data_IF_796087134579
#
_entry.id   IF_796087134579
#
_cell.length_a   1.000
_cell.length_b   1.000
_cell.length_c   1.000
_cell.angle_alpha   90.00
_cell.angle_beta   90.00
_cell.angle_gamma   90.00
#
_symmetry.space_group_name_H-M   'P 1'
#
loop_
_entity.id
_entity.type
_entity.pdbx_description
1 polymer ?
#
# COMPACT_ATOMS: atom_id res chain seq x y z
N UNK A 1 -48.37 -18.07 -60.55
CA UNK A 1 -47.97 -18.83 -59.44
C UNK A 1 -46.33 -19.03 -59.60
N UNK A 2 -45.98 -19.81 -60.34
CA UNK A 2 -44.51 -19.84 -60.80
C UNK A 2 -43.54 -19.32 -60.63
N UNK A 3 -43.90 -17.58 -61.04
CA UNK A 3 -42.76 -16.17 -61.47
C UNK A 3 -42.83 -15.82 -60.11
N UNK A 4 -43.66 -15.91 -59.11
CA UNK A 4 -43.54 -15.72 -57.76
C UNK A 4 -43.04 -15.98 -57.05
N UNK A 5 -42.39 -17.93 -57.10
CA UNK A 5 -41.54 -18.32 -56.09
C UNK A 5 -40.60 -18.20 -56.41
N UNK A 6 -40.52 -17.67 -57.90
CA UNK A 6 -38.62 -17.30 -58.23
C UNK A 6 -38.31 -16.00 -57.78
N UNK A 7 -39.29 -15.11 -57.94
CA UNK A 7 -39.04 -13.31 -57.36
C UNK A 7 -38.49 -13.86 -55.91
N UNK A 8 -39.38 -14.64 -55.02
CA UNK A 8 -39.07 -14.68 -53.48
C UNK A 8 -37.62 -15.55 -53.44
N UNK A 9 -37.51 -16.44 -54.11
CA UNK A 9 -36.20 -17.14 -53.72
C UNK A 9 -35.47 -16.10 -54.03
N UNK A 10 -35.22 -15.36 -55.03
CA UNK A 10 -33.84 -14.49 -55.75
C UNK A 10 -33.67 -13.09 -54.44
N UNK A 11 -34.76 -12.96 -53.60
CA UNK A 11 -35.19 -11.93 -52.34
C UNK A 11 -34.25 -13.02 -51.24
N UNK A 12 -34.74 -13.90 -51.05
CA UNK A 12 -34.30 -14.33 -49.72
C UNK A 12 -32.96 -14.53 -50.25
N UNK A 13 -32.42 -15.03 -50.94
CA UNK A 13 -30.88 -15.12 -51.55
C UNK A 13 -30.41 -13.47 -51.22
N UNK A 14 -30.55 -12.47 -51.76
CA UNK A 14 -29.88 -11.53 -51.76
C UNK A 14 -30.22 -10.96 -50.25
N UNK A 15 -30.99 -10.55 -49.59
CA UNK A 15 -31.26 -11.04 -48.41
C UNK A 15 -30.27 -11.94 -47.23
N UNK A 16 -29.50 -13.18 -47.40
CA UNK A 16 -28.83 -14.10 -46.71
C UNK A 16 -27.29 -13.22 -47.35
N UNK A 17 -27.15 -13.01 -48.46
CA UNK A 17 -26.04 -12.58 -48.69
C UNK A 17 -25.80 -10.87 -48.00
N UNK A 18 -26.82 -9.77 -48.16
CA UNK A 18 -26.43 -8.95 -47.65
C UNK A 18 -26.26 -8.79 -45.73
N UNK A 19 -26.97 -10.12 -45.19
CA UNK A 19 -26.97 -10.54 -43.36
C UNK A 19 -24.96 -10.99 -43.34
N UNK A 20 -24.97 -11.38 -44.63
CA UNK A 20 -23.64 -12.42 -44.51
C UNK A 20 -22.60 -10.93 -44.51
N UNK A 21 -22.83 -10.81 -45.37
CA UNK A 21 -21.47 -9.51 -45.70
C UNK A 21 -21.82 -8.71 -44.45
N UNK A 22 -22.74 -8.15 -43.93
CA UNK A 22 -22.92 -7.26 -42.45
C UNK A 22 -22.38 -8.20 -41.51
N UNK A 23 -22.53 -9.60 -41.10
CA UNK A 23 -22.14 -9.78 -40.21
C UNK A 23 -20.34 -10.14 -40.24
N UNK A 24 -19.76 -10.46 -41.76
CA UNK A 24 -18.59 -10.26 -42.01
C UNK A 24 -17.68 -8.55 -41.74
N UNK A 25 -18.79 -8.04 -42.11
CA UNK A 25 -18.14 -6.18 -42.09
C UNK A 25 -17.51 -6.32 -40.43
N UNK A 26 -19.02 -6.57 -39.88
CA UNK A 26 -19.13 -5.77 -38.39
C UNK A 26 -17.71 -7.09 -37.37
N UNK A 27 -17.69 -7.88 -37.66
CA UNK A 27 -16.87 -8.87 -37.40
C UNK A 27 -15.41 -8.52 -37.40
N UNK A 28 -14.92 -8.11 -38.80
CA UNK A 28 -13.84 -6.91 -39.37
C UNK A 28 -13.57 -6.08 -38.09
N UNK A 29 -14.36 -4.79 -38.05
CA UNK A 29 -14.43 -4.50 -37.50
C UNK A 29 -14.07 -4.48 -35.71
N UNK A 30 -14.59 -5.54 -35.38
CA UNK A 30 -14.23 -5.86 -33.50
C UNK A 30 -12.96 -6.78 -34.19
N UNK A 31 -12.10 -6.80 -34.61
CA UNK A 31 -10.83 -7.05 -34.10
C UNK A 31 -11.25 -8.77 -34.30
N UNK A 32 -11.93 -9.30 -34.36
CA UNK A 32 -12.51 -11.01 -34.73
C UNK A 32 -12.75 -11.36 -33.27
N UNK A 33 -13.05 -10.05 -32.53
CA UNK A 33 -13.46 -10.92 -31.11
C UNK A 33 -15.06 -10.64 -31.02
N UNK A 34 -15.68 -11.37 -30.37
CA UNK A 34 -17.46 -11.52 -29.67
C UNK A 34 -17.88 -10.08 -28.81
N UNK A 35 -18.64 -9.49 -28.80
CA UNK A 35 -18.88 -8.34 -27.96
C UNK A 35 -19.11 -8.54 -26.31
N UNK A 36 -18.99 -10.59 -26.18
CA UNK A 36 -18.99 -11.07 -24.87
C UNK A 36 -17.55 -10.86 -24.46
N UNK A 37 -16.57 -11.00 -25.05
CA UNK A 37 -15.11 -11.10 -24.82
C UNK A 37 -14.21 -9.99 -25.11
N UNK A 38 -15.01 -8.88 -25.56
CA UNK A 38 -14.46 -7.54 -25.16
C UNK A 38 -15.14 -6.77 -23.80
N UNK A 39 -16.32 -7.24 -23.83
CA UNK A 39 -16.67 -6.77 -22.65
C UNK A 39 -16.08 -7.83 -21.55
N UNK A 40 -15.52 -8.88 -21.53
CA UNK A 40 -14.86 -9.87 -20.41
C UNK A 40 -13.10 -8.87 -20.11
N UNK A 41 -12.65 -8.40 -21.30
CA UNK A 41 -11.21 -7.84 -21.14
C UNK A 41 -11.41 -6.61 -20.49
N UNK A 42 -12.18 -5.65 -20.78
CA UNK A 42 -12.68 -4.66 -20.10
C UNK A 42 -12.99 -4.63 -18.87
N UNK A 43 -13.69 -5.43 -18.24
CA UNK A 43 -13.92 -5.52 -16.79
C UNK A 43 -13.30 -6.51 -16.50
N UNK A 44 -11.93 -6.93 -17.18
CA UNK A 44 -10.85 -7.47 -16.24
C UNK A 44 -9.56 -6.36 -16.35
N UNK A 45 -9.70 -5.24 -16.96
CA UNK A 45 -9.13 -4.09 -17.02
C UNK A 45 -9.35 -3.54 -15.93
N UNK A 46 -10.32 -2.85 -15.72
CA UNK A 46 -11.00 -2.55 -14.87
C UNK A 46 -10.82 -2.84 -13.49
N UNK A 47 -10.82 -3.84 -13.59
CA UNK A 47 -10.85 -5.05 -11.99
C UNK A 47 -9.25 -5.17 -11.65
N UNK A 48 -8.44 -5.29 -12.47
CA UNK A 48 -6.86 -5.09 -12.55
C UNK A 48 -6.39 -3.59 -12.27
N UNK A 49 -6.70 -2.97 -12.76
CA UNK A 49 -6.72 -1.11 -12.61
C UNK A 49 -6.84 -0.50 -11.38
N UNK A 50 -8.09 -1.46 -10.50
CA UNK A 50 -9.23 -0.97 -9.32
C UNK A 50 -8.19 -2.07 -8.18
N UNK A 51 -7.97 -3.25 -8.69
CA UNK A 51 -6.63 -3.56 -7.41
C UNK A 51 -5.30 -3.07 -6.77
N UNK A 52 -4.83 -2.44 -7.92
CA UNK A 52 -3.65 -1.69 -7.19
C UNK A 52 -3.57 -0.66 -6.38
N UNK A 53 -3.15 -0.65 -5.04
CA UNK A 53 -2.77 0.17 -3.75
C UNK A 53 -2.71 1.57 -3.83
N UNK A 54 -1.74 1.76 -5.26
CA UNK A 54 -1.45 2.73 -5.48
C UNK A 54 -2.70 3.75 -5.28
N UNK A 55 -2.29 4.98 -5.84
CA UNK A 55 -3.27 6.09 -6.47
C UNK A 55 -3.07 6.34 -7.95
N UNK A 56 -3.84 5.70 -8.86
CA UNK A 56 -3.18 5.99 -10.35
C UNK A 56 -4.26 6.79 -11.20
N UNK A 57 -3.84 7.57 -11.82
CA UNK A 57 -4.31 8.81 -12.91
C UNK A 57 -3.58 8.93 -14.16
N UNK A 58 -4.72 8.59 -15.07
CA UNK A 58 -4.01 8.61 -16.49
C UNK A 58 -4.20 10.33 -17.09
N UNK A 59 -3.52 10.88 -17.32
CA UNK A 59 -4.16 12.10 -18.25
C UNK A 59 -3.59 12.36 -19.58
N UNK A 60 -4.27 12.81 -20.25
CA UNK A 60 -3.90 12.94 -21.74
C UNK A 60 -3.14 14.15 -22.15
N UNK A 61 -2.24 14.39 -23.39
CA UNK A 61 -1.73 15.85 -23.42
C UNK A 61 -2.08 16.99 -22.97
N UNK A 62 -3.12 16.98 -23.24
CA UNK A 62 -3.79 19.10 -22.67
C UNK A 62 -4.20 19.03 -21.25
N UNK A 63 -3.81 17.48 -20.25
CA UNK A 63 -3.93 17.22 -18.75
C UNK A 63 -5.62 17.45 -18.33
N UNK A 64 -6.40 16.29 -19.46
CA UNK A 64 -7.50 16.23 -19.31
C UNK A 64 -7.70 14.48 -18.72
N UNK A 65 -8.29 14.06 -17.77
CA UNK A 65 -8.45 12.58 -16.89
C UNK A 65 -8.91 11.64 -17.96
N UNK A 66 -8.50 10.94 -18.21
CA UNK A 66 -8.29 9.34 -19.37
C UNK A 66 -8.86 8.41 -18.42
N UNK A 67 -8.02 8.17 -16.82
CA UNK A 67 -8.30 7.00 -16.55
C UNK A 67 -8.11 7.51 -14.99
N UNK A 68 -9.15 6.85 -13.93
CA UNK A 68 -8.57 7.22 -12.79
C UNK A 68 -8.98 6.02 -12.00
N UNK A 69 -7.94 5.00 -10.50
CA UNK A 69 -8.73 4.15 -10.25
C UNK A 69 -9.41 4.20 -8.90
N UNK A 70 -9.85 3.45 -8.07
CA UNK A 70 -10.23 3.59 -6.62
C UNK A 70 -9.97 4.49 -5.77
N UNK A 71 -8.55 3.57 -5.78
CA UNK A 71 -7.78 4.07 -4.85
C UNK A 71 -6.75 5.90 -4.91
N UNK A 72 -6.72 6.32 -6.36
CA UNK A 72 -6.35 7.52 -6.35
C UNK A 72 -8.13 8.11 -5.70
N UNK A 73 -9.02 8.19 -5.93
CA UNK A 73 -9.96 8.55 -5.60
C UNK A 73 -10.33 8.76 -3.98
N UNK A 74 -10.28 7.68 -3.58
CA UNK A 74 -10.23 7.15 -1.88
C UNK A 74 -9.44 8.56 -1.33
N UNK A 75 -7.70 8.62 -1.67
CA UNK A 75 -6.41 9.31 -1.24
C UNK A 75 -7.06 10.39 -1.47
N UNK A 76 -7.63 11.40 -2.97
CA UNK A 76 -7.61 12.17 -3.07
C UNK A 76 -9.30 13.19 -2.36
N UNK A 77 -10.06 12.13 -1.68
CA UNK A 77 -11.48 12.64 -0.89
C UNK A 77 -12.62 12.61 -1.88
N UNK A 78 -12.42 11.92 -3.17
CA UNK A 78 -13.11 12.25 -4.27
C UNK A 78 -14.59 10.79 -4.61
N UNK A 79 -15.71 11.63 -3.43
CA UNK A 79 -16.81 10.64 -3.31
C UNK A 79 -17.31 10.27 -4.26
N UNK A 80 -17.32 10.40 -5.68
CA UNK A 80 -18.24 10.90 -6.99
C UNK A 80 -17.72 9.14 -7.79
N UNK A 81 -18.39 8.24 -8.39
CA UNK A 81 -17.86 7.36 -9.25
C UNK A 81 -16.93 7.43 -10.07
N UNK A 82 -16.03 6.83 -10.61
CA UNK A 82 -14.92 7.75 -11.84
C UNK A 82 -15.03 7.95 -12.53
N UNK A 83 -16.18 7.29 -13.35
CA UNK A 83 -16.74 8.05 -14.30
C UNK A 83 -17.08 9.38 -14.86
N UNK A 84 -17.26 10.00 -13.69
CA UNK A 84 -18.08 11.35 -13.54
C UNK A 84 -16.17 12.11 -13.57
N UNK A 85 -15.12 11.45 -13.51
CA UNK A 85 -14.23 12.38 -13.19
C UNK A 85 -13.37 12.28 -14.84
N UNK A 86 -13.48 10.93 -15.57
CA UNK A 86 -13.54 11.53 -17.01
C UNK A 86 -13.39 12.35 -17.76
N UNK A 87 -12.82 13.07 -18.69
CA UNK A 87 -12.98 13.96 -19.54
C UNK A 87 -12.71 15.83 -18.94
N UNK A 88 -12.97 15.19 -17.54
CA UNK A 88 -12.87 16.70 -17.24
C UNK A 88 -10.87 17.21 -16.74
N UNK A 89 -10.41 17.73 -16.55
CA UNK A 89 -9.03 19.16 -17.01
C UNK A 89 -9.01 18.41 -14.87
N UNK A 90 -7.73 18.01 -14.91
CA UNK A 90 -6.83 17.26 -13.56
C UNK A 90 -6.82 18.59 -12.72
N UNK A 91 -6.69 20.09 -13.02
CA UNK A 91 -6.56 21.03 -12.32
C UNK A 91 -7.79 21.09 -11.38
N UNK A 92 -8.94 20.72 -11.90
CA UNK A 92 -10.04 20.68 -10.71
C UNK A 92 -10.25 19.73 -9.90
N UNK A 93 -9.56 18.46 -9.89
CA UNK A 93 -9.63 17.05 -9.02
C UNK A 93 -8.20 17.35 -7.94
N UNK A 94 -6.99 18.02 -8.73
CA UNK A 94 -5.38 17.88 -8.09
C UNK A 94 -5.20 19.21 -7.84
N UNK A 95 -4.80 19.86 -6.61
CA UNK A 95 -3.91 20.94 -6.21
C UNK A 95 -2.61 20.79 -5.72
N UNK A 96 -1.58 21.26 -6.01
CA UNK A 96 -1.43 21.84 -7.29
C UNK A 96 -1.56 20.38 -8.43
N UNK A 97 -1.64 21.31 -9.46
CA UNK A 97 -1.40 20.17 -10.85
C UNK A 97 -0.53 20.02 -11.45
N UNK A 98 0.94 20.87 -11.32
CA UNK A 98 2.33 21.27 -12.05
C UNK A 98 2.20 19.48 -12.64
N UNK A 99 2.57 18.74 -11.34
CA UNK A 99 3.06 17.01 -11.54
C UNK A 99 2.20 16.30 -12.80
N UNK A 100 0.94 16.93 -13.00
CA UNK A 100 0.54 16.10 -13.91
C UNK A 100 0.17 16.52 -15.50
N UNK A 101 0.95 18.09 -15.29
CA UNK A 101 0.43 19.14 -16.46
C UNK A 101 1.53 19.88 -17.25
N UNK A 102 2.85 19.76 -16.62
CA UNK A 102 4.20 20.00 -16.94
C UNK A 102 5.22 18.88 -17.46
N UNK A 103 5.34 18.85 -18.63
CA UNK A 103 6.36 18.40 -19.01
C UNK A 103 6.11 17.19 -19.10
N UNK A 104 4.93 16.35 -19.17
CA UNK A 104 4.54 15.54 -19.47
C UNK A 104 5.34 14.36 -20.33
N UNK A 105 6.01 13.86 -21.29
CA UNK A 105 6.67 13.29 -21.73
C UNK A 105 7.96 13.48 -20.93
N UNK A 106 8.24 14.11 -19.55
CA UNK A 106 9.27 13.37 -18.44
C UNK A 106 8.83 12.30 -18.00
N UNK A 107 9.92 10.99 -17.80
CA UNK A 107 9.72 10.19 -16.38
C UNK A 107 9.94 10.85 -15.31
N UNK A 108 9.68 10.82 -14.70
CA UNK A 108 9.44 11.21 -13.15
C UNK A 108 9.56 10.12 -12.04
N UNK A 109 10.17 9.97 -11.06
CA UNK A 109 10.31 8.85 -10.01
C UNK A 109 10.42 9.34 -8.81
N UNK A 110 9.98 8.46 -7.88
CA UNK A 110 10.05 8.87 -6.72
C UNK A 110 10.53 10.06 -5.67
N UNK A 111 9.47 11.07 -6.97
CA UNK A 111 9.26 12.50 -6.24
C UNK A 111 8.06 12.72 -5.36
N UNK A 112 8.61 13.41 -4.15
CA UNK A 112 8.00 13.63 -3.20
C UNK A 112 7.00 15.21 -3.64
N UNK A 113 5.95 15.17 -3.74
CA UNK A 113 4.35 15.86 -4.28
C UNK A 113 3.45 16.08 -2.78
N UNK A 114 2.36 17.01 -3.47
CA UNK A 114 1.36 17.26 -2.04
C UNK A 114 0.26 17.21 -3.48
N UNK A 115 -0.86 16.43 -3.16
CA UNK A 115 -2.00 16.46 -3.68
C UNK A 115 -3.06 16.94 -2.84
N UNK A 116 -3.54 17.85 -2.79
CA UNK A 116 -4.83 18.10 -2.00
C UNK A 116 -4.35 18.06 -0.29
N UNK A 117 -3.23 18.67 -0.12
CA UNK A 117 -2.32 18.77 1.51
C UNK A 117 -2.37 17.22 1.76
N UNK A 118 -2.43 15.85 0.89
CA UNK A 118 -1.86 15.11 1.05
C UNK A 118 -0.26 14.90 0.50
N UNK A 119 0.69 14.76 1.32
CA UNK A 119 2.24 14.41 0.91
C UNK A 119 1.61 12.57 0.56
N UNK A 120 3.01 12.62 -0.80
CA UNK A 120 2.68 11.79 -1.48
C UNK A 120 4.11 11.35 -2.18
N UNK A 121 4.52 10.21 -2.22
CA UNK A 121 5.58 9.33 -3.54
C UNK A 121 4.78 9.88 -4.96
N UNK A 122 5.36 9.92 -5.75
CA UNK A 122 4.79 9.94 -6.82
C UNK A 122 5.41 9.76 -8.41
N UNK A 123 5.44 8.82 -8.85
CA UNK A 123 6.00 8.16 -10.18
C UNK A 123 4.93 8.95 -11.56
N UNK A 124 5.45 9.61 -12.56
CA UNK A 124 4.88 9.91 -13.65
C UNK A 124 5.94 9.04 -14.84
N UNK A 125 4.82 8.29 -15.89
CA UNK A 125 5.61 7.83 -17.02
C UNK A 125 4.81 8.54 -17.73
N UNK A 126 5.04 8.84 -19.24
CA UNK A 126 4.52 9.15 -20.88
C UNK A 126 4.12 7.93 -21.48
N UNK A 127 2.94 7.90 -21.53
CA UNK A 127 2.12 6.53 -22.25
C UNK A 127 2.32 7.27 -24.05
N UNK A 128 2.89 6.26 -24.97
CA UNK A 128 3.16 6.22 -26.40
C UNK A 128 2.49 5.32 -26.65
N UNK A 129 2.32 6.10 -28.20
CA UNK A 129 1.95 4.64 -29.49
C UNK A 129 3.09 5.38 -30.60
N UNK A 130 3.73 4.39 -30.80
CA UNK A 130 4.73 4.96 -31.48
C UNK A 130 5.67 6.54 -31.06
N UNK A 131 5.77 7.03 -32.05
CA UNK A 131 6.06 8.47 -31.96
C UNK A 131 5.28 9.30 -30.89
N UNK A 132 3.57 9.01 -31.18
CA UNK A 132 3.02 9.73 -30.60
C UNK A 132 2.87 10.16 -29.24
N UNK A 133 2.99 10.85 -28.02
CA UNK A 133 2.56 11.00 -26.79
C UNK A 133 1.08 11.28 -26.96
N UNK A 134 0.58 10.04 -26.26
CA UNK A 134 -0.76 9.59 -25.58
C UNK A 134 -1.23 10.43 -24.78
N UNK A 135 -0.52 10.59 -23.91
CA UNK A 135 -0.24 11.04 -22.38
C UNK A 135 0.54 10.78 -21.26
N UNK A 136 0.05 10.73 -20.13
CA UNK A 136 1.03 10.28 -18.95
C UNK A 136 0.23 9.31 -17.93
N UNK A 137 0.87 8.61 -17.15
CA UNK A 137 0.22 7.99 -16.08
C UNK A 137 1.45 8.18 -14.75
N UNK A 138 0.24 8.43 -14.04
CA UNK A 138 1.28 9.03 -12.91
C UNK A 138 0.33 7.57 -11.52
N UNK A 139 1.29 7.50 -10.75
CA UNK A 139 1.00 6.52 -9.91
C UNK A 139 1.65 7.20 -8.51
N UNK A 140 1.16 6.91 -7.45
CA UNK A 140 0.93 7.80 -6.25
C UNK A 140 1.04 6.71 -4.91
N UNK A 141 1.74 7.45 -3.70
CA UNK A 141 1.10 6.13 -2.49
C UNK A 141 1.76 7.64 -1.60
N UNK A 142 1.03 7.35 0.01
CA UNK A 142 0.40 8.29 0.81
C UNK A 142 2.36 7.93 1.37
N UNK A 143 2.54 9.20 1.83
CA UNK A 143 4.32 8.86 2.09
C UNK A 143 4.09 8.77 4.02
N UNK A 144 2.80 9.54 4.54
CA UNK A 144 2.35 9.04 5.67
C UNK A 144 2.62 7.82 6.70
N UNK A 145 1.60 6.21 5.11
CA UNK A 145 1.38 5.82 5.30
C UNK A 145 2.98 4.53 5.73
N UNK A 146 4.11 5.18 4.49
CA UNK A 146 5.32 4.58 4.45
C UNK A 146 5.89 5.27 5.49
N UNK A 147 6.25 5.84 5.93
CA UNK A 147 6.84 6.44 7.32
C UNK A 147 6.08 5.32 8.39
N UNK A 148 5.09 5.33 8.69
CA UNK A 148 4.33 4.60 9.68
C UNK A 148 5.10 3.42 9.48
N UNK A 149 4.55 2.25 8.47
CA UNK A 149 5.52 0.99 8.31
C UNK A 149 6.88 1.13 8.87
N UNK A 150 7.79 1.97 8.05
CA UNK A 150 9.30 2.47 8.64
C UNK A 150 9.33 2.51 9.53
N UNK A 151 8.98 3.27 10.40
CA UNK A 151 8.83 3.33 12.05
C UNK A 151 8.51 2.33 12.86
N UNK A 152 7.39 1.58 12.78
CA UNK A 152 7.54 0.08 13.15
C UNK A 152 8.31 -0.56 12.93
N UNK A 153 9.00 -0.77 11.51
CA UNK A 153 9.76 -1.69 11.07
C UNK A 153 11.18 -1.57 12.09
N UNK A 154 11.44 -0.17 12.31
CA UNK A 154 12.63 0.31 13.38
C UNK A 154 12.15 0.00 15.04
N UNK A 155 11.54 0.13 15.25
CA UNK A 155 10.85 -0.20 16.57
C UNK A 155 10.53 -1.97 16.65
N UNK A 156 10.11 -2.77 15.70
CA UNK A 156 10.77 -4.22 15.89
C UNK A 156 11.72 -4.40 15.77
N UNK A 157 12.96 -3.93 14.97
CA UNK A 157 14.07 -4.15 15.03
C UNK A 157 14.99 -3.95 16.50
N UNK A 158 14.50 -2.64 17.28
CA UNK A 158 15.23 -2.22 18.53
C UNK A 158 14.24 -3.25 19.43
N UNK A 159 13.53 -3.90 19.30
CA UNK A 159 12.61 -4.60 20.01
C UNK A 159 13.54 -6.19 20.11
N UNK A 160 14.07 -6.42 18.70
CA UNK A 160 14.91 -7.58 18.05
C UNK A 160 16.32 -7.36 19.06
N UNK A 161 16.63 -6.61 18.54
CA UNK A 161 18.24 -6.29 19.54
C UNK A 161 17.83 -6.28 21.29
N UNK A 162 16.68 -5.56 21.63
CA UNK A 162 16.81 -5.79 22.97
C UNK A 162 16.84 -7.41 23.50
N UNK A 163 16.02 -7.90 22.54
CA UNK A 163 15.80 -9.61 23.24
C UNK A 163 17.39 -10.33 23.18
N UNK A 164 18.24 -9.70 22.42
CA UNK A 164 19.47 -10.69 22.08
C UNK A 164 19.90 -10.12 23.02
N UNK A 165 20.08 -8.97 23.58
CA UNK A 165 21.13 -8.53 24.59
C UNK A 165 20.42 -9.39 26.00
N UNK A 166 19.12 -9.12 26.49
CA UNK A 166 19.06 -10.14 27.24
C UNK A 166 18.80 -11.43 27.35
N UNK A 167 19.10 -12.18 26.16
CA UNK A 167 19.61 -13.21 26.43
C UNK A 167 20.78 -13.49 26.43
N UNK A 168 21.77 -12.68 25.94
CA UNK A 168 23.24 -12.89 26.33
C UNK A 168 23.45 -12.69 27.40
N UNK A 169 23.27 -11.86 28.08
CA UNK A 169 22.71 -11.27 29.74
C UNK A 169 22.38 -12.79 30.52
N UNK A 170 21.11 -13.13 29.91
CA UNK A 170 20.70 -14.61 30.90
C UNK A 170 21.75 -15.62 30.88
N UNK A 171 22.24 -16.09 29.83
CA UNK A 171 23.13 -16.81 28.98
C UNK A 171 24.70 -16.76 30.20
N UNK A 172 25.35 -15.09 30.31
CA UNK A 172 26.41 -14.85 31.38
C UNK A 172 25.93 -15.54 32.58
N UNK A 173 24.80 -15.45 32.93
CA UNK A 173 24.09 -15.34 33.97
C UNK A 173 24.14 -16.46 34.75
N UNK A 174 23.54 -17.68 33.87
CA UNK A 174 23.24 -19.13 33.68
C UNK A 174 24.94 -19.51 33.90
N UNK A 175 25.75 -18.90 32.98
CA UNK A 175 27.18 -19.66 32.88
C UNK A 175 27.66 -19.07 34.39
N UNK A 176 27.33 -18.06 34.96
CA UNK A 176 28.24 -17.74 36.00
C UNK A 176 27.47 -18.54 37.80
N UNK A 177 26.37 -18.65 37.77
CA UNK A 177 25.82 -19.43 38.93
C UNK A 177 26.92 -21.20 38.55
N UNK A 178 26.45 -21.89 37.20
CA UNK A 178 27.25 -23.28 36.73
C UNK A 178 28.33 -23.09 37.55
N UNK A 179 29.26 -22.22 36.93
CA UNK A 179 30.89 -21.92 37.44
C UNK A 179 30.74 -21.88 38.99
N UNK A 180 30.21 -21.11 39.79
CA UNK A 180 29.65 -21.50 41.06
C UNK A 180 29.30 -22.40 41.90
N UNK A 181 28.35 -22.86 41.25
CA UNK A 181 28.30 -24.54 41.35
C UNK A 181 29.02 -25.52 41.80
N UNK A 182 30.05 -25.40 39.89
CA UNK A 182 30.66 -26.69 40.31
C UNK A 182 32.44 -26.00 41.17
N UNK A 183 32.27 -25.13 41.63
CA UNK A 183 33.48 -25.02 42.24
C UNK A 183 32.67 -24.74 43.72
N UNK A 184 31.60 -25.27 44.26
CA UNK A 184 30.91 -25.74 45.27
C UNK A 184 30.74 -24.35 46.54
N UNK A 185 30.77 -23.45 45.48
CA UNK A 185 30.88 -21.97 46.42
C UNK A 185 28.84 -21.62 46.53
N UNK A 186 27.98 -22.51 47.45
CA UNK A 186 26.54 -22.17 47.77
C UNK A 186 26.67 -21.41 47.85
N UNK A 187 27.24 -20.81 49.16
CA UNK A 187 26.89 -19.36 49.72
C UNK A 187 27.11 -18.04 48.53
N UNK A 188 27.94 -17.94 47.67
CA UNK A 188 27.85 -16.87 46.37
C UNK A 188 26.69 -17.13 46.15
N UNK A 189 26.01 -18.51 45.31
CA UNK A 189 25.15 -18.63 44.47
C UNK A 189 23.70 -18.13 45.09
N UNK A 190 23.60 -18.59 46.62
CA UNK A 190 22.39 -18.08 47.35
C UNK A 190 22.23 -16.47 47.05
N UNK A 191 23.88 -16.01 47.36
CA UNK A 191 23.82 -14.48 47.64
C UNK A 191 23.29 -13.71 46.18
N UNK A 192 23.88 -14.68 44.98
CA UNK A 192 23.63 -13.80 43.93
C UNK A 192 21.91 -14.14 43.22
N UNK A 193 21.22 -15.08 43.58
CA UNK A 193 19.94 -15.34 43.66
C UNK A 193 19.43 -14.55 44.14
N UNK A 194 19.68 -14.20 45.80
CA UNK A 194 18.82 -13.65 46.43
C UNK A 194 19.29 -11.67 46.24
N UNK A 195 20.37 -11.63 45.95
CA UNK A 195 20.70 -10.16 45.80
C UNK A 195 19.83 -9.87 44.35
N UNK A 196 19.25 -10.43 43.43
CA UNK A 196 18.20 -10.24 41.83
C UNK A 196 17.63 -10.33 42.74
N UNK A 197 16.68 -10.67 43.77
CA UNK A 197 15.47 -11.06 43.91
C UNK A 197 15.40 -9.87 45.09
N UNK A 198 16.04 -9.59 45.77
CA UNK A 198 15.98 -8.47 46.90
C UNK A 198 15.81 -7.37 46.27
N UNK A 199 16.56 -6.96 45.04
CA UNK A 199 16.73 -5.61 44.35
C UNK A 199 15.55 -5.12 43.61
N UNK A 200 15.08 -6.65 43.17
CA UNK A 200 13.38 -6.42 42.24
C UNK A 200 12.26 -6.38 43.52
N UNK A 201 12.35 -6.94 44.84
CA UNK A 201 11.18 -6.52 45.73
C UNK A 201 11.21 -5.50 46.21
N UNK A 202 12.65 -4.87 46.89
CA UNK A 202 12.92 -3.20 47.31
C UNK A 202 12.47 -2.07 46.17
N UNK A 203 12.33 -2.23 44.84
CA UNK A 203 11.79 -1.29 43.85
C UNK A 203 10.48 -1.61 43.77
N UNK A 204 9.95 -2.79 43.90
CA UNK A 204 8.35 -3.23 43.99
C UNK A 204 7.60 -2.03 45.54
N UNK A 205 8.08 -2.37 46.29
CA UNK A 205 7.66 -1.88 47.96
C UNK A 205 8.08 -0.69 48.28
N UNK A 206 9.05 0.21 47.61
CA UNK A 206 9.37 1.39 47.31
C UNK A 206 8.08 2.40 46.19
N UNK A 207 7.91 1.43 45.67
CA UNK A 207 6.81 2.35 44.10
C UNK A 207 5.08 1.95 45.29
N UNK A 208 5.15 1.01 46.29
CA UNK A 208 3.78 0.81 46.80
C UNK A 208 3.85 1.49 48.02
N UNK A 209 4.97 2.00 48.52
CA UNK A 209 4.77 3.19 49.24
C UNK A 209 4.74 4.46 48.62
N UNK A 210 4.97 4.56 48.01
CA UNK A 210 5.35 6.19 47.27
C UNK A 210 3.57 6.45 46.71
N UNK A 211 3.44 5.54 46.32
CA UNK A 211 2.17 5.64 45.20
C UNK A 211 1.11 4.48 46.05
N UNK A 212 -0.57 5.10 46.54
CA UNK A 212 -1.58 4.88 46.72
C UNK A 212 -1.93 3.70 45.79
N UNK A 213 -1.67 4.46 44.34
CA UNK A 213 -2.47 4.09 43.45
C UNK A 213 -1.69 2.55 42.39
N UNK A 214 -2.45 1.31 42.56
CA UNK A 214 -1.44 0.36 42.20
C UNK A 214 -1.34 0.54 40.24
N UNK A 215 -2.25 1.01 40.05
CA UNK A 215 -2.39 1.03 37.96
C UNK A 215 -0.83 1.96 38.11
N UNK A 216 -0.85 3.19 39.23
CA UNK A 216 0.59 4.43 38.78
C UNK A 216 1.58 3.17 39.10
N UNK A 217 1.50 2.84 40.79
CA UNK A 217 2.89 2.10 40.78
C UNK A 217 3.72 0.67 39.71
N UNK A 218 2.92 -0.17 39.01
CA UNK A 218 2.55 -0.66 37.91
C UNK A 218 3.34 0.01 36.44
N UNK A 219 2.89 0.86 36.29
CA UNK A 219 3.19 2.11 35.11
C UNK A 219 4.88 2.47 35.59
N UNK A 220 4.92 2.99 36.85
CA UNK A 220 6.11 3.57 37.12
C UNK A 220 7.42 2.62 36.91
N UNK A 221 6.74 1.32 37.75
CA UNK A 221 7.82 0.00 37.41
C UNK A 221 8.20 -0.61 36.36
N UNK A 222 6.94 -0.44 35.52
CA UNK A 222 7.88 -0.56 34.22
C UNK A 222 8.70 0.15 33.76
N UNK A 223 8.52 1.58 33.42
CA UNK A 223 9.38 2.92 33.57
C UNK A 223 10.56 2.38 34.05
N UNK A 224 10.96 2.64 35.35
CA UNK A 224 12.17 2.59 35.88
C UNK A 224 12.98 1.22 35.62
N UNK A 225 12.14 -0.06 35.31
CA UNK A 225 12.81 -1.19 34.72
C UNK A 225 13.45 -0.72 33.48
N UNK A 226 12.39 -0.27 32.50
CA UNK A 226 13.19 0.00 30.92
C UNK A 226 14.19 1.08 31.58
N UNK A 227 13.91 2.29 32.37
CA UNK A 227 14.92 3.28 32.20
C UNK A 227 16.68 2.44 32.61
N UNK A 228 16.64 1.55 33.65
CA UNK A 228 18.02 0.54 34.00
C UNK A 228 18.50 -0.15 33.00
N UNK A 229 17.36 -0.49 32.29
CA UNK A 229 17.85 -1.37 30.94
C UNK A 229 18.41 -0.10 29.80
N UNK A 230 18.06 0.55 30.12
CA UNK A 230 18.39 1.85 29.25
C UNK A 230 19.84 2.03 29.73
N UNK A 231 20.46 2.47 31.06
CA UNK A 231 21.87 2.61 31.55
C UNK A 231 21.47 3.96 32.16
N UNK A 232 20.40 4.59 32.38
CA UNK A 232 19.57 5.96 32.67
C UNK A 232 19.86 5.39 34.42
N UNK A 233 20.71 5.79 34.88
CA UNK A 233 20.74 6.14 36.64
C UNK A 233 18.97 7.37 37.04
#
# INVERSE_FOLDING_TARGET
>A
LLPMAGVFVVLLGILMLLSWFLAAHIRRQMMGMEPKQIARVVRQQEALFSSVYEGLIAVDPHGYITAINRNARKMLGLSSPGRQWLGKPIVEVVRPADFFTEQIDEKRQDVVANFNGLSVIANREAIRSGDDLLGAIISFRSKDEISTLNAQLTQIKQYVESLRTLRHEHLNWMSTLNGLLQMKEYDRVLAMVQGESQAQQQLIDSLREAFADRQVAGLLFGKVQRARELGLK
#
